data_IF_645292524954
#
_entry.id   IF_645292524954
#
_cell.length_a   1.000
_cell.length_b   1.000
_cell.length_c   1.000
_cell.angle_alpha   90.00
_cell.angle_beta   90.00
_cell.angle_gamma   90.00
#
_symmetry.space_group_name_H-M   'P 1'
#
loop_
_entity.id
_entity.type
_entity.pdbx_description
1 polymer ?
#
# COMPACT_ATOMS: atom_id res chain seq x y z
N UNK A 1 -0.58 27.64 10.42
CA UNK A 1 -0.37 26.19 9.51
C UNK A 1 -1.13 26.77 8.57
N UNK A 2 0.00 26.26 7.29
CA UNK A 2 -0.82 26.15 6.04
C UNK A 2 -1.09 25.18 5.87
N UNK A 3 -2.25 24.62 5.07
CA UNK A 3 -2.90 23.76 4.56
C UNK A 3 -2.12 22.50 3.34
N UNK A 4 -2.37 21.31 4.09
CA UNK A 4 -1.68 20.81 3.28
C UNK A 4 -2.63 19.76 2.09
N UNK A 5 -2.11 20.48 1.36
CA UNK A 5 -2.68 20.15 0.01
C UNK A 5 -2.03 19.97 -1.30
N UNK A 6 -2.28 18.21 -1.89
CA UNK A 6 -1.68 17.76 -2.96
C UNK A 6 -2.53 16.79 -3.25
N UNK A 7 -4.19 17.13 -3.87
CA UNK A 7 -5.28 16.20 -4.50
C UNK A 7 -4.62 17.20 -6.24
N UNK A 8 -3.73 16.18 -6.42
CA UNK A 8 -3.40 16.29 -8.09
C UNK A 8 -4.38 15.39 -8.80
N UNK A 9 -4.45 15.43 -10.51
CA UNK A 9 -5.23 14.66 -11.13
C UNK A 9 -4.84 13.28 -10.93
N UNK A 10 -3.75 12.81 -10.61
CA UNK A 10 -2.71 11.89 -10.48
C UNK A 10 -3.06 11.11 -9.36
N UNK A 11 -3.75 11.87 -7.76
CA UNK A 11 -4.22 11.79 -6.88
C UNK A 11 -5.35 10.66 -6.57
N UNK A 12 -6.57 11.18 -7.89
CA UNK A 12 -7.56 11.12 -8.09
C UNK A 12 -7.54 10.05 -8.98
N UNK A 13 -7.00 9.66 -9.98
CA UNK A 13 -7.03 8.53 -10.75
C UNK A 13 -6.13 7.53 -9.62
N UNK A 14 -5.08 7.70 -8.92
CA UNK A 14 -4.69 6.51 -8.05
C UNK A 14 -5.39 5.94 -6.96
N UNK A 15 -6.58 7.10 -6.22
CA UNK A 15 -7.71 6.41 -5.69
C UNK A 15 -8.57 5.41 -6.72
N UNK A 16 -9.06 6.13 -7.45
CA UNK A 16 -9.48 4.83 -8.21
C UNK A 16 -9.30 3.77 -8.82
N UNK A 17 -7.75 3.81 -9.02
CA UNK A 17 -6.87 2.20 -9.63
C UNK A 17 -7.07 1.65 -7.84
N UNK A 18 -6.97 2.32 -6.83
CA UNK A 18 -6.70 1.85 -5.71
C UNK A 18 -8.38 0.65 -5.16
N UNK A 19 -9.50 1.25 -5.38
CA UNK A 19 -11.16 0.98 -5.27
C UNK A 19 -11.12 0.00 -5.72
N UNK A 20 -10.45 -0.44 -6.78
CA UNK A 20 -10.71 -1.49 -7.90
C UNK A 20 -10.11 -2.65 -7.63
N UNK A 21 -8.90 -2.65 -6.43
CA UNK A 21 -7.94 -4.02 -6.43
C UNK A 21 -8.39 -4.51 -5.26
N UNK A 22 -8.17 -5.97 -5.08
CA UNK A 22 -8.55 -6.66 -4.00
C UNK A 22 -7.40 -6.09 -3.12
N UNK A 23 -7.56 -6.34 -1.85
CA UNK A 23 -6.49 -6.13 -0.66
C UNK A 23 -6.51 -6.94 -0.06
N UNK A 24 -5.52 -7.24 0.09
CA UNK A 24 -4.59 -8.81 1.11
C UNK A 24 -3.60 -8.18 2.16
N UNK A 25 -4.10 -8.74 3.37
CA UNK A 25 -2.96 -8.44 4.56
C UNK A 25 -2.60 -10.29 4.44
N UNK A 26 -1.10 -9.42 4.97
CA UNK A 26 -0.25 -11.15 5.41
C UNK A 26 0.75 -11.03 6.55
N UNK A 27 1.56 -11.70 6.64
CA UNK A 27 2.53 -11.99 7.87
C UNK A 27 3.39 -12.74 7.46
N UNK A 28 4.64 -12.33 7.97
CA UNK A 28 5.76 -12.89 7.13
C UNK A 28 6.42 -13.33 9.18
N UNK A 29 6.55 -14.98 8.89
CA UNK A 29 7.27 -15.37 9.87
C UNK A 29 8.89 -15.72 9.72
N UNK A 30 9.47 -14.62 9.88
CA UNK A 30 10.66 -13.97 9.09
C UNK A 30 11.43 -13.16 9.98
N UNK A 31 12.56 -13.54 10.24
CA UNK A 31 13.49 -12.38 11.29
C UNK A 31 13.51 -10.93 11.07
N UNK A 32 12.90 -10.29 10.20
CA UNK A 32 12.75 -9.10 9.66
C UNK A 32 11.29 -8.42 9.75
N UNK A 33 10.37 -9.16 10.14
CA UNK A 33 8.75 -8.74 10.23
C UNK A 33 8.29 -9.11 11.63
N UNK A 34 8.36 -7.70 12.35
CA UNK A 34 8.19 -7.97 13.62
C UNK A 34 6.92 -7.39 14.06
N UNK A 35 5.72 -7.29 12.99
CA UNK A 35 4.73 -5.77 13.39
C UNK A 35 4.98 -5.23 14.25
N UNK A 36 5.97 -4.37 14.32
CA UNK A 36 6.13 -3.10 15.00
C UNK A 36 5.87 -2.00 14.30
N UNK A 37 5.04 -1.09 14.36
CA UNK A 37 4.48 0.19 13.27
C UNK A 37 4.67 0.15 12.06
N UNK A 38 5.64 0.09 11.66
CA UNK A 38 5.62 0.10 9.84
C UNK A 38 5.86 -1.54 9.32
N UNK A 39 5.56 -2.33 10.25
CA UNK A 39 5.73 -3.99 9.24
C UNK A 39 4.28 -4.16 8.86
N UNK A 40 3.93 -3.73 7.70
CA UNK A 40 2.72 -4.13 7.59
C UNK A 40 2.61 -5.18 6.16
N UNK A 41 2.56 -6.02 6.24
CA UNK A 41 2.37 -6.88 4.56
C UNK A 41 0.94 -6.71 4.34
N UNK A 42 0.81 -5.76 3.24
CA UNK A 42 -0.28 -5.61 2.22
C UNK A 42 -0.12 -5.79 1.10
N UNK A 43 -1.11 -6.33 0.35
CA UNK A 43 -0.60 -6.49 -1.79
C UNK A 43 -2.32 -6.32 -1.94
N UNK A 44 -1.78 -5.46 -3.04
CA UNK A 44 -2.73 -5.37 -3.79
C UNK A 44 -2.90 -5.67 -5.03
N UNK A 45 -4.06 -6.82 -5.47
CA UNK A 45 -4.49 -7.26 -6.67
C UNK A 45 -4.90 -6.78 -7.94
N UNK A 46 -4.72 -6.55 -9.15
CA UNK A 46 -5.64 -6.13 -9.69
C UNK A 46 -6.73 -6.89 -9.83
N UNK A 47 -8.10 -5.93 -10.92
CA UNK A 47 -9.40 -6.56 -10.63
C UNK A 47 -9.14 -8.02 -11.53
N UNK A 48 -8.81 -7.85 -12.64
CA UNK A 48 -8.38 -9.15 -13.63
C UNK A 48 -7.41 -10.23 -13.33
N UNK A 49 -7.26 -10.07 -12.13
CA UNK A 49 -6.06 -10.67 -11.32
C UNK A 49 -4.66 -11.22 -11.72
N UNK A 50 -4.24 -10.73 -12.65
CA UNK A 50 -2.99 -10.31 -13.64
C UNK A 50 -1.86 -10.05 -13.25
N UNK A 51 -2.33 -8.79 -11.90
CA UNK A 51 -0.95 -7.49 -11.40
C UNK A 51 -1.17 -7.48 -10.03
N UNK A 52 0.04 -7.99 -9.31
CA UNK A 52 -0.16 -7.92 -8.12
C UNK A 52 0.83 -6.88 -7.66
N UNK A 53 0.83 -5.94 -6.36
CA UNK A 53 1.82 -5.43 -6.16
C UNK A 53 1.87 -5.31 -4.80
N UNK A 54 3.09 -5.29 -4.09
CA UNK A 54 3.59 -5.46 -2.50
C UNK A 54 4.45 -4.17 -2.67
N UNK A 55 3.12 -3.29 -1.41
CA UNK A 55 4.18 -2.01 -0.88
C UNK A 55 5.20 -2.54 -0.38
N UNK A 56 6.56 -1.59 -0.73
CA UNK A 56 7.45 -1.92 0.06
C UNK A 56 7.64 -0.40 1.31
N UNK A 57 6.83 -0.93 2.28
CA UNK A 57 7.24 0.75 3.66
C UNK A 57 8.39 0.19 4.40
N UNK A 58 9.39 0.69 4.31
CA UNK A 58 10.65 -0.38 5.23
C UNK A 58 11.12 1.97 5.68
N UNK A 59 10.18 2.08 7.46
CA UNK A 59 10.90 3.00 7.24
C UNK A 59 12.76 2.92 7.70
N UNK A 60 12.92 3.55 7.03
CA UNK A 60 15.03 3.42 7.50
C UNK A 60 15.49 4.41 8.90
N UNK A 61 14.19 4.80 9.51
CA UNK A 61 14.95 6.25 10.43
C UNK A 61 15.76 4.96 11.50
#
# INVERSE_FOLDING_TARGET
>A
MRPFRLASAADAEVEQRVRVCTWFGFEGSTPWFYRVVWDIGLAALSRDGRRLAVPTATDTG
#
